data_IF_211667123010
#
_entry.id   IF_211667123010
#
_cell.length_a   1.000
_cell.length_b   1.000
_cell.length_c   1.000
_cell.angle_alpha   90.00
_cell.angle_beta   90.00
_cell.angle_gamma   90.00
#
_symmetry.space_group_name_H-M   'P 1'
#
loop_
_entity.id
_entity.type
_entity.pdbx_description
1 polymer ?
#
# COMPACT_ATOMS: atom_id res chain seq x y z
N UNK A 1 -20.30 48.73 -32.70
CA UNK A 1 -21.34 48.28 -31.53
C UNK A 1 -19.98 46.99 -30.72
N UNK A 2 -19.40 47.20 -30.28
CA UNK A 2 -18.86 46.02 -28.73
C UNK A 2 -19.44 44.93 -29.04
N UNK A 3 -18.49 43.81 -28.81
CA UNK A 3 -17.77 43.41 -27.63
C UNK A 3 -16.95 42.16 -27.16
N UNK A 4 -15.69 42.64 -27.08
CA UNK A 4 -14.71 41.80 -27.65
C UNK A 4 -15.13 40.75 -25.82
N UNK A 5 -15.15 39.44 -25.90
CA UNK A 5 -15.61 39.06 -24.61
C UNK A 5 -14.49 39.25 -23.78
N UNK A 6 -14.74 39.35 -22.42
CA UNK A 6 -13.54 39.69 -21.42
C UNK A 6 -12.30 38.87 -21.10
N UNK A 7 -11.44 38.59 -21.26
CA UNK A 7 -10.24 37.67 -20.38
C UNK A 7 -10.23 38.87 -19.44
N UNK A 8 -10.91 38.32 -17.85
CA UNK A 8 -10.65 39.46 -17.05
C UNK A 8 -9.32 39.25 -16.58
N UNK A 9 -8.20 40.77 -16.31
CA UNK A 9 -7.24 40.91 -15.88
C UNK A 9 -7.20 40.91 -14.68
N UNK A 10 -8.04 40.67 -13.67
CA UNK A 10 -8.45 40.28 -12.16
C UNK A 10 -7.95 38.73 -11.60
N UNK A 11 -6.45 39.42 -10.91
CA UNK A 11 -5.35 38.29 -10.84
C UNK A 11 -5.98 37.73 -9.63
N UNK A 12 -7.65 38.16 -8.95
CA UNK A 12 -8.36 37.34 -8.51
C UNK A 12 -9.58 36.98 -8.30
N UNK A 13 -9.65 37.22 -9.71
CA UNK A 13 -10.13 36.08 -10.68
C UNK A 13 -9.79 34.86 -11.54
N UNK A 14 -8.87 34.62 -11.14
CA UNK A 14 -7.88 34.04 -11.57
C UNK A 14 -8.08 32.38 -10.64
N UNK A 15 -8.79 32.61 -9.47
CA UNK A 15 -9.66 32.00 -8.32
C UNK A 15 -10.37 31.07 -8.83
N UNK A 16 -10.76 31.45 -10.29
CA UNK A 16 -11.08 30.52 -11.72
C UNK A 16 -10.35 29.48 -11.83
N UNK A 17 -9.77 28.94 -10.84
CA UNK A 17 -8.96 27.53 -11.14
C UNK A 17 -9.31 26.42 -11.12
N UNK A 18 -9.74 25.87 -12.70
CA UNK A 18 -10.76 24.87 -12.75
C UNK A 18 -10.56 24.00 -11.68
N UNK A 19 -11.26 23.60 -10.50
CA UNK A 19 -11.48 22.87 -9.84
C UNK A 19 -11.07 21.18 -10.48
N UNK A 20 -9.84 20.56 -10.31
CA UNK A 20 -9.66 19.74 -11.09
C UNK A 20 -9.85 18.67 -10.13
N UNK A 21 -11.30 17.80 -10.79
CA UNK A 21 -11.14 16.34 -9.68
C UNK A 21 -10.22 16.27 -9.15
N UNK A 22 -9.73 15.21 -8.06
CA UNK A 22 -8.37 14.40 -7.57
C UNK A 22 -8.47 13.63 -8.60
N UNK A 23 -7.32 12.61 -9.55
CA UNK A 23 -7.21 12.39 -10.50
C UNK A 23 -8.06 10.96 -9.58
N UNK A 24 -8.72 10.23 -10.22
CA UNK A 24 -9.29 8.99 -9.50
C UNK A 24 -8.44 7.81 -8.91
N UNK A 25 -6.93 7.53 -9.28
CA UNK A 25 -6.26 6.90 -8.48
C UNK A 25 -6.27 7.20 -7.11
N UNK A 26 -6.49 8.52 -6.92
CA UNK A 26 -5.80 9.14 -5.28
C UNK A 26 -7.15 8.24 -4.18
N UNK A 27 -7.77 7.67 -4.79
CA UNK A 27 -9.06 6.88 -3.72
C UNK A 27 -8.42 5.86 -3.38
N UNK A 28 -7.48 5.19 -4.03
CA UNK A 28 -6.70 3.95 -4.06
C UNK A 28 -5.63 4.03 -3.24
N UNK A 29 -5.00 5.30 -3.25
CA UNK A 29 -3.74 5.34 -1.97
C UNK A 29 -4.13 4.59 -0.59
N UNK A 30 -4.96 4.73 0.15
CA UNK A 30 -5.46 4.15 1.35
C UNK A 30 -4.86 3.07 1.44
N UNK A 31 -5.59 2.35 0.47
CA UNK A 31 -5.72 1.12 0.08
C UNK A 31 -4.58 0.38 0.04
N UNK A 32 -3.59 1.15 -1.06
CA UNK A 32 -2.56 0.34 -1.67
C UNK A 32 -1.29 0.67 -0.08
N UNK A 33 -1.67 1.67 0.96
CA UNK A 33 -0.87 1.92 1.70
C UNK A 33 -0.80 1.24 2.85
N UNK A 34 -2.53 0.55 2.96
CA UNK A 34 -3.17 -0.66 3.95
C UNK A 34 -2.14 -1.61 3.39
N UNK A 35 -2.33 -2.24 2.00
CA UNK A 35 -1.81 -3.58 1.87
C UNK A 35 -0.14 -3.53 2.07
N UNK A 36 0.66 -2.34 1.69
CA UNK A 36 1.76 -2.64 1.89
C UNK A 36 2.06 -2.90 3.47
N UNK A 37 1.60 -2.03 4.21
CA UNK A 37 1.60 -2.28 5.55
C UNK A 37 1.48 -3.68 6.23
N UNK A 38 0.37 -4.12 5.31
CA UNK A 38 0.34 -5.75 5.77
C UNK A 38 1.19 -6.61 5.47
N UNK A 39 1.43 -6.37 4.05
CA UNK A 39 2.61 -7.32 3.62
C UNK A 39 3.97 -6.91 4.68
N UNK A 40 4.37 -5.79 4.98
CA UNK A 40 5.53 -5.18 5.84
C UNK A 40 5.16 -6.35 6.69
N UNK A 41 4.18 -6.08 7.66
CA UNK A 41 4.19 -6.98 9.31
C UNK A 41 4.16 -8.68 8.48
N UNK A 42 3.45 -8.82 7.25
CA UNK A 42 3.78 -10.21 7.47
C UNK A 42 5.14 -10.66 7.04
N UNK A 43 5.74 -10.21 6.46
CA UNK A 43 7.59 -10.35 6.26
C UNK A 43 7.73 -10.49 7.00
N UNK A 44 7.71 -9.93 8.54
CA UNK A 44 8.39 -9.66 9.62
C UNK A 44 8.29 -11.37 10.44
N UNK A 45 6.80 -11.44 10.47
CA UNK A 45 6.54 -12.85 10.87
C UNK A 45 6.99 -14.00 10.31
N UNK A 46 7.48 -13.88 9.07
CA UNK A 46 7.90 -15.27 8.38
C UNK A 46 9.53 -15.35 8.27
N UNK A 47 10.18 -14.15 8.46
CA UNK A 47 11.45 -13.80 8.54
C UNK A 47 11.86 -14.27 10.53
N UNK A 48 10.76 -14.17 11.81
CA UNK A 48 10.80 -14.42 13.07
C UNK A 48 10.68 -15.95 12.59
N UNK A 49 9.90 -16.43 11.72
CA UNK A 49 9.60 -17.83 11.89
C UNK A 49 10.90 -19.26 11.19
N UNK A 50 11.50 -18.12 10.30
CA UNK A 50 12.67 -18.88 9.88
C UNK A 50 13.64 -18.79 11.14
N UNK A 51 13.84 -17.85 11.30
CA UNK A 51 14.78 -17.14 12.71
C UNK A 51 15.04 -18.51 13.89
N UNK A 52 13.23 -18.86 14.13
CA UNK A 52 12.74 -19.92 14.89
C UNK A 52 13.31 -21.20 14.65
N UNK A 53 13.31 -21.90 13.66
CA UNK A 53 13.36 -22.81 12.53
C UNK A 53 14.87 -23.06 12.51
N UNK A 54 15.86 -22.55 12.39
CA UNK A 54 16.72 -22.55 12.14
C UNK A 54 18.14 -22.91 13.57
N UNK A 55 17.12 -22.10 14.78
CA UNK A 55 17.48 -21.86 16.04
C UNK A 55 17.30 -22.74 17.16
N UNK A 56 16.18 -23.90 16.10
CA UNK A 56 15.98 -25.37 17.10
C UNK A 56 16.81 -25.64 18.10
N UNK A 57 16.77 -26.12 19.44
CA UNK A 57 17.51 -26.51 20.49
C UNK A 57 17.47 -28.27 20.32
N UNK A 58 16.31 -28.34 20.32
CA UNK A 58 15.51 -29.66 20.06
C UNK A 58 15.80 -30.47 18.46
N UNK A 59 15.69 -31.74 18.70
CA UNK A 59 15.67 -32.92 17.31
C UNK A 59 14.22 -33.27 17.51
N UNK A 60 13.82 -32.03 17.45
CA UNK A 60 12.17 -32.70 17.60
C UNK A 60 11.36 -33.08 16.28
N UNK A 61 11.75 -33.09 14.73
CA UNK A 61 11.19 -33.46 13.50
C UNK A 61 9.61 -33.04 13.33
N UNK A 62 9.26 -31.92 14.15
CA UNK A 62 7.90 -31.35 14.15
C UNK A 62 7.94 -30.02 13.02
N UNK A 63 7.01 -30.50 11.84
CA UNK A 63 6.43 -29.85 10.36
C UNK A 63 5.94 -28.81 11.03
N UNK A 64 5.54 -28.21 12.27
CA UNK A 64 4.26 -27.18 12.32
C UNK A 64 4.81 -25.68 11.77
N UNK A 65 6.27 -25.67 12.04
CA UNK A 65 6.98 -24.27 11.54
C UNK A 65 7.17 -24.39 10.81
N UNK A 66 7.24 -25.44 9.67
CA UNK A 66 7.68 -25.54 8.15
C UNK A 66 6.31 -25.06 7.48
N UNK A 67 5.32 -25.68 7.75
CA UNK A 67 3.78 -25.65 7.76
C UNK A 67 3.56 -23.91 7.71
N UNK A 68 3.92 -23.75 8.85
CA UNK A 68 3.30 -21.87 8.97
C UNK A 68 3.81 -20.90 8.46
N UNK A 69 5.62 -21.30 7.85
CA UNK A 69 6.37 -20.71 6.84
C UNK A 69 5.28 -20.82 5.61
N UNK A 70 5.06 -21.65 4.85
CA UNK A 70 4.59 -21.82 3.90
C UNK A 70 3.31 -21.19 3.56
N UNK A 71 2.27 -21.37 4.86
CA UNK A 71 0.83 -20.49 4.79
C UNK A 71 1.25 -18.98 4.50
N UNK A 72 2.48 -18.34 5.50
CA UNK A 72 2.87 -17.03 5.62
C UNK A 72 2.99 -16.92 4.09
N UNK A 73 3.99 -17.34 3.91
CA UNK A 73 4.64 -17.06 2.08
C UNK A 73 3.35 -16.90 1.13
N UNK A 74 2.51 -18.16 1.23
CA UNK A 74 1.43 -18.18 0.53
C UNK A 74 0.29 -16.77 0.48
N UNK A 75 0.07 -16.56 1.49
CA UNK A 75 -0.36 -15.52 2.44
C UNK A 75 -0.08 -14.08 1.93
N UNK A 76 1.34 -13.76 1.67
CA UNK A 76 2.34 -12.65 1.39
C UNK A 76 2.13 -12.59 -0.45
N UNK A 77 1.97 -13.91 -1.25
CA UNK A 77 2.22 -14.17 -2.72
C UNK A 77 1.11 -14.08 -3.23
N UNK A 78 -0.38 -14.07 -2.81
CA UNK A 78 -1.73 -14.32 -2.82
C UNK A 78 -2.45 -12.82 -2.87
N UNK A 79 -1.77 -11.86 -2.35
CA UNK A 79 -2.51 -10.62 -1.85
C UNK A 79 -2.21 -9.91 -3.42
#
# INVERSE_FOLDING_TARGET
>A
MALVSGISLDPEAAIGVTKRLPPKWVEGVDEIQYEITRIHQKMKELASLHDKHMNRPTLDDSSEEEHAIEITTQEITQV
#
